data_IF_580855536785
#
_entry.id   IF_580855536785
#
_cell.length_a   1.000
_cell.length_b   1.000
_cell.length_c   1.000
_cell.angle_alpha   90.00
_cell.angle_beta   90.00
_cell.angle_gamma   90.00
#
_symmetry.space_group_name_H-M   'P 1'
#
loop_
_entity.id
_entity.type
_entity.pdbx_description
1 polymer ?
#
# COMPACT_ATOMS: atom_id res chain seq x y z
N UNK A 1 -9.62 -7.73 -12.57
CA UNK A 1 -10.20 -6.36 -11.20
C UNK A 1 -9.01 -5.76 -10.94
N UNK A 2 -9.11 -4.58 -9.64
CA UNK A 2 -8.34 -3.36 -9.40
C UNK A 2 -8.12 -3.47 -7.86
N UNK A 3 -7.10 -3.58 -7.42
CA UNK A 3 -6.69 -3.73 -6.06
C UNK A 3 -5.90 -2.14 -5.74
N UNK A 4 -6.55 -1.76 -4.67
CA UNK A 4 -5.98 -0.28 -3.98
C UNK A 4 -4.56 -0.87 -2.89
N UNK A 5 -3.93 -0.55 -2.87
CA UNK A 5 -2.46 -1.59 -1.53
C UNK A 5 -1.87 -0.36 -1.20
N UNK A 6 -1.48 -0.19 0.18
CA UNK A 6 -0.88 0.46 0.71
C UNK A 6 0.52 0.02 1.19
N UNK A 7 1.48 0.75 1.89
CA UNK A 7 2.51 0.60 2.60
C UNK A 7 2.58 1.30 3.99
N UNK A 8 2.30 0.51 5.05
CA UNK A 8 2.38 0.75 6.52
C UNK A 8 3.62 0.89 7.14
N UNK A 9 4.01 1.51 8.10
CA UNK A 9 5.36 1.96 8.33
C UNK A 9 4.70 1.69 10.41
N UNK A 10 5.39 0.59 10.87
CA UNK A 10 4.67 0.25 11.80
C UNK A 10 5.71 0.61 13.20
N UNK A 11 6.19 2.04 13.01
CA UNK A 11 6.78 2.59 13.73
C UNK A 11 8.05 1.66 14.98
N UNK A 12 8.39 0.59 14.75
CA UNK A 12 9.19 -0.35 15.43
C UNK A 12 10.01 -0.63 14.30
N UNK A 13 11.49 -0.74 15.16
CA UNK A 13 12.84 -1.45 14.24
C UNK A 13 12.69 -2.69 14.42
N UNK A 14 13.09 -3.56 13.54
CA UNK A 14 13.24 -4.83 13.31
C UNK A 14 14.80 -4.76 12.45
N UNK A 15 15.62 -6.20 13.45
CA UNK A 15 16.93 -6.85 12.03
C UNK A 15 16.50 -7.46 11.42
N UNK A 16 16.90 -7.56 10.18
CA UNK A 16 16.83 -8.45 8.82
C UNK A 16 18.29 -9.03 8.92
N UNK A 17 17.87 -10.35 8.70
CA UNK A 17 19.43 -10.85 8.21
C UNK A 17 19.91 -10.40 7.02
N UNK A 18 21.50 -9.94 7.17
CA UNK A 18 21.76 -9.55 6.10
C UNK A 18 21.95 -8.06 5.86
N UNK A 19 21.49 -7.26 6.56
CA UNK A 19 21.53 -5.66 6.59
C UNK A 19 22.17 -5.27 7.91
N UNK A 20 23.06 -4.53 7.50
CA UNK A 20 23.87 -3.58 8.67
C UNK A 20 22.96 -2.38 9.58
N UNK A 21 22.38 -2.82 10.44
CA UNK A 21 21.64 -1.91 11.58
C UNK A 21 20.17 -2.24 11.52
N UNK A 22 19.51 -2.09 12.33
CA UNK A 22 17.62 -2.08 12.27
C UNK A 22 16.79 -1.16 11.34
N UNK A 23 15.81 -1.75 10.68
CA UNK A 23 15.67 -1.01 9.65
C UNK A 23 14.06 -0.90 10.35
N UNK A 24 13.33 0.19 9.78
CA UNK A 24 12.06 0.01 9.80
C UNK A 24 10.78 -0.40 9.74
N UNK A 25 10.08 -1.10 10.34
CA UNK A 25 9.08 -2.41 9.64
C UNK A 25 8.20 -1.98 9.16
N UNK A 26 7.84 -3.19 8.34
CA UNK A 26 6.55 -1.70 7.36
C UNK A 26 5.86 -3.37 6.80
N UNK A 27 4.60 -3.27 6.36
CA UNK A 27 3.28 -4.04 6.21
C UNK A 27 3.23 -3.68 4.63
N UNK A 28 2.69 -4.17 3.71
CA UNK A 28 1.73 -4.24 2.65
C UNK A 28 0.49 -4.52 3.15
N UNK A 29 -0.55 -3.36 2.48
CA UNK A 29 -2.05 -3.98 3.00
C UNK A 29 -2.98 -3.83 1.52
N UNK A 30 -3.84 -4.30 1.62
CA UNK A 30 -4.70 -3.97 0.57
C UNK A 30 -5.92 -3.28 0.99
N UNK A 31 -6.12 -2.47 0.84
CA UNK A 31 -7.02 -1.02 1.15
C UNK A 31 -8.56 -1.46 0.95
N UNK A 32 -8.78 -1.86 -0.84
CA UNK A 32 -10.25 -1.71 -1.45
C UNK A 32 -9.80 -2.46 -2.21
N UNK A 33 -10.79 -3.46 -3.16
CA UNK A 33 -10.81 -4.26 -4.17
C UNK A 33 -11.59 -3.77 -4.66
N UNK A 34 -11.80 -3.61 -6.35
CA UNK A 34 -13.35 -3.20 -7.23
C UNK A 34 -12.84 -3.66 -8.14
N UNK A 35 -13.88 -3.90 -9.03
CA UNK A 35 -13.80 -4.43 -10.51
C UNK A 35 -13.33 -3.35 -11.77
N UNK A 36 -14.06 -1.73 -11.20
CA UNK A 36 -13.55 -0.76 -12.05
C UNK A 36 -12.14 0.02 -11.60
N UNK A 37 -11.51 0.40 -12.47
CA UNK A 37 -10.72 1.57 -12.43
C UNK A 37 -10.92 2.68 -11.24
N UNK A 38 -10.44 2.47 -10.11
CA UNK A 38 -10.58 3.46 -8.95
C UNK A 38 -9.98 4.67 -9.49
N UNK A 39 -10.76 6.14 -9.25
CA UNK A 39 -10.18 7.34 -9.37
C UNK A 39 -9.18 7.80 -8.40
N UNK A 40 -8.10 8.68 -8.16
CA UNK A 40 -7.38 9.58 -7.58
C UNK A 40 -8.35 9.27 -6.34
N UNK A 41 -9.49 10.40 -6.29
CA UNK A 41 -10.32 10.72 -5.07
C UNK A 41 -10.34 9.66 -4.63
N UNK A 42 -10.99 8.35 -4.98
CA UNK A 42 -11.33 7.29 -4.38
C UNK A 42 -10.03 6.39 -3.60
N UNK A 43 -9.12 6.45 -4.10
CA UNK A 43 -7.52 6.29 -3.57
C UNK A 43 -6.89 6.77 -2.55
N UNK A 44 -7.25 8.04 -2.64
CA UNK A 44 -6.92 9.13 -1.27
C UNK A 44 -8.18 9.07 -0.39
N UNK A 45 -9.32 8.69 -0.61
CA UNK A 45 -10.25 7.84 0.53
C UNK A 45 -10.43 6.69 1.31
N UNK A 46 -9.77 5.88 0.71
CA UNK A 46 -9.49 4.69 0.93
C UNK A 46 -7.89 4.53 1.62
N UNK A 47 -7.44 5.30 1.50
CA UNK A 47 -6.10 5.74 2.50
C UNK A 47 -6.33 6.23 3.45
N UNK A 48 -7.40 7.47 3.79
CA UNK A 48 -7.48 8.13 4.75
C UNK A 48 -8.51 7.31 5.67
N UNK A 49 -9.58 6.46 5.00
CA UNK A 49 -9.95 5.33 6.00
C UNK A 49 -9.18 4.58 6.46
N UNK A 50 -8.36 4.65 6.16
CA UNK A 50 -7.13 3.25 7.11
C UNK A 50 -7.13 3.54 8.52
N UNK A 51 -7.52 2.82 9.06
CA UNK A 51 -7.75 2.61 10.49
C UNK A 51 -6.75 1.42 11.34
N UNK A 52 -5.71 0.87 10.49
CA UNK A 52 -5.00 -0.11 10.92
C UNK A 52 -3.44 0.35 11.57
N UNK A 53 -3.15 -0.78 12.23
CA UNK A 53 -1.70 -0.72 13.79
C UNK A 53 -0.99 0.24 11.86
N UNK A 54 -0.29 1.70 12.48
CA UNK A 54 1.14 1.92 11.83
C UNK A 54 0.11 2.88 11.30
N UNK A 55 1.70 3.89 10.69
CA UNK A 55 1.16 4.89 9.84
C UNK A 55 1.48 4.60 8.10
N UNK A 56 -0.10 4.44 7.67
CA UNK A 56 -0.09 4.71 6.19
C UNK A 56 0.61 5.60 5.21
N UNK A 57 1.90 5.16 4.57
CA UNK A 57 2.85 6.33 4.17
C UNK A 57 2.97 6.02 2.17
N UNK A 58 2.25 5.17 1.92
CA UNK A 58 2.12 4.78 0.23
C UNK A 58 1.21 4.35 0.18
N UNK A 59 0.34 4.51 -1.29
CA UNK A 59 -0.50 3.95 -1.66
C UNK A 59 -0.26 3.92 -3.35
N UNK A 60 -0.69 2.91 -3.96
CA UNK A 60 -1.10 2.46 -5.09
C UNK A 60 -1.91 1.54 -5.76
N UNK A 61 -2.32 1.37 -6.62
CA UNK A 61 -3.32 0.82 -7.67
C UNK A 61 -2.60 -0.22 -8.47
N UNK A 62 -2.85 -1.91 -8.48
CA UNK A 62 -2.36 -2.88 -8.83
C UNK A 62 -3.79 -3.02 -10.15
N UNK A 63 -3.81 -3.45 -10.66
CA UNK A 63 -4.78 -4.59 -11.83
C UNK A 63 -4.07 -6.08 -11.84
N UNK A 64 -5.35 -6.42 -11.65
CA UNK A 64 -5.06 -8.05 -12.00
C UNK A 64 -6.25 -8.56 -13.11
N UNK A 65 -5.21 -9.43 -13.80
CA UNK A 65 -5.86 -9.77 -14.99
C UNK A 65 -5.58 -11.44 -15.19
N UNK A 66 -6.29 -11.85 -14.70
CA UNK A 66 -6.19 -13.45 -14.20
C UNK A 66 -4.79 -13.34 -13.33
N UNK A 67 -3.63 -14.56 -13.98
CA UNK A 67 -2.58 -14.61 -12.70
C UNK A 67 -1.53 -13.57 -13.13
N UNK A 68 -1.79 -12.40 -14.17
CA UNK A 68 -1.13 -11.27 -14.55
C UNK A 68 -1.28 -10.01 -13.81
N UNK A 69 -0.70 -9.20 -12.92
CA UNK A 69 -0.11 -7.81 -12.28
C UNK A 69 0.22 -7.26 -13.05
N UNK A 70 -0.35 -5.86 -13.31
CA UNK A 70 -0.19 -4.34 -13.73
C UNK A 70 -0.11 -3.31 -12.63
N UNK A 71 0.87 -2.23 -12.61
CA UNK A 71 0.67 -1.09 -11.93
C UNK A 71 -0.27 -0.29 -12.85
N UNK A 72 -1.73 0.01 -12.11
CA UNK A 72 -2.52 1.12 -12.60
C UNK A 72 -2.54 2.26 -12.83
N UNK A 73 -1.41 2.13 -11.52
CA UNK A 73 -1.63 3.88 -11.22
C UNK A 73 -0.35 4.27 -10.52
N UNK A 74 0.34 5.72 -10.37
CA UNK A 74 1.80 5.90 -9.88
C UNK A 74 1.56 5.28 -8.72
N UNK A 75 2.50 5.63 -7.61
CA UNK A 75 2.44 5.59 -6.34
C UNK A 75 2.72 7.01 -5.79
N UNK A 76 1.59 6.89 -4.56
CA UNK A 76 0.97 8.22 -4.12
C UNK A 76 1.70 8.07 -2.73
N UNK A 77 2.57 9.12 -2.31
CA UNK A 77 3.34 9.39 -1.08
C UNK A 77 2.10 10.47 -0.15
N UNK A 78 2.07 9.40 1.12
CA UNK A 78 0.99 10.47 1.78
C UNK A 78 2.17 11.10 3.00
N UNK A 79 2.46 11.70 3.12
CA UNK A 79 3.00 12.75 3.90
C UNK A 79 2.97 12.50 5.39
#
# INVERSE_FOLDING_TARGET
MFRINGLVYLGRKVVIRGKEGAVEAKKFVTLKTTDKMPSKEEVLEAAKSYSGEGKLKKVWVMEMNGNKWRKAMDVINLE
#
